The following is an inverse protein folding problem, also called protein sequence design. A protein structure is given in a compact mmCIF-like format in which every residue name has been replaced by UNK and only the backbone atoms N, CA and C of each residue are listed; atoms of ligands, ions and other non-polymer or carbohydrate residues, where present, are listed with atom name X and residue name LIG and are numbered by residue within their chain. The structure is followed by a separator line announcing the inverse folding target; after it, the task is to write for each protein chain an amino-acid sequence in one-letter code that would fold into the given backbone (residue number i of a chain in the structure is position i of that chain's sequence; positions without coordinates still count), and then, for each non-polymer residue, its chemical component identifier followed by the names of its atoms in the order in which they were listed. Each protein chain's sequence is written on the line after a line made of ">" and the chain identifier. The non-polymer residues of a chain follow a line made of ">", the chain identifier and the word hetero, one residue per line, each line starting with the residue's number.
data_IF_211339472418
#
_entry.id   IF_211339472418
#
_cell.length_a   1.000
_cell.length_b   1.000
_cell.length_c   1.000
_cell.angle_alpha   90.00
_cell.angle_beta   90.00
_cell.angle_gamma   90.00
#
_symmetry.space_group_name_H-M   'P 1'
#
loop_
_entity.id
_entity.type
_entity.pdbx_description
1 polymer ?
#
# COMPACT_ATOMS: atom_id res chain seq x y z
N UNK A 1 -88.73 -19.74 55.74
CA UNK A 1 -88.20 -19.78 54.59
C UNK A 1 -87.77 -17.98 54.25
N UNK A 2 -86.00 -18.22 53.80
CA UNK A 2 -85.48 -17.34 53.02
C UNK A 2 -84.35 -17.80 52.52
N UNK A 3 -83.87 -18.20 51.17
CA UNK A 3 -82.32 -18.63 51.04
C UNK A 3 -81.96 -17.62 50.69
N UNK A 4 -80.33 -17.11 50.89
CA UNK A 4 -79.80 -16.59 50.43
C UNK A 4 -78.63 -17.27 49.61
N UNK A 5 -78.69 -17.02 48.17
CA UNK A 5 -77.72 -17.67 47.20
C UNK A 5 -76.68 -16.68 47.23
N UNK A 6 -75.22 -17.17 47.27
CA UNK A 6 -74.26 -15.61 46.98
C UNK A 6 -72.95 -16.89 46.45
N UNK A 7 -72.64 -16.16 45.33
CA UNK A 7 -71.78 -16.73 43.96
C UNK A 7 -70.37 -16.97 44.57
N UNK A 8 -70.04 -17.90 43.62
CA UNK A 8 -68.34 -18.34 43.89
C UNK A 8 -67.78 -17.54 42.70
N UNK A 9 -67.48 -16.36 43.15
CA UNK A 9 -66.12 -15.45 42.35
C UNK A 9 -64.89 -16.37 42.47
N UNK A 10 -65.01 -16.72 41.11
CA UNK A 10 -63.70 -17.79 40.69
C UNK A 10 -62.50 -16.56 40.32
N UNK A 11 -61.69 -16.32 41.25
CA UNK A 11 -60.41 -15.63 40.47
C UNK A 11 -59.52 -16.28 39.75
N UNK A 12 -59.93 -15.56 38.64
CA UNK A 12 -58.97 -15.91 37.25
C UNK A 12 -58.08 -15.24 37.50
N UNK A 13 -57.05 -15.92 38.27
CA UNK A 13 -55.76 -15.17 37.99
C UNK A 13 -55.02 -14.90 36.97
N UNK A 14 -54.69 -14.03 36.19
CA UNK A 14 -53.91 -13.38 35.12
C UNK A 14 -52.76 -13.44 35.54
N UNK A 15 -52.29 -14.69 35.46
CA UNK A 15 -50.50 -14.77 35.11
C UNK A 15 -50.05 -13.49 34.21
N UNK A 16 -50.29 -12.31 34.17
CA UNK A 16 -49.19 -11.14 33.56
C UNK A 16 -48.09 -12.14 33.46
N UNK A 17 -47.86 -12.79 32.58
CA UNK A 17 -46.18 -13.07 32.37
C UNK A 17 -45.64 -11.85 31.99
N UNK A 18 -44.23 -11.64 33.24
CA UNK A 18 -43.12 -10.25 32.66
C UNK A 18 -42.53 -11.20 31.86
N UNK A 19 -43.20 -11.14 30.34
CA UNK A 19 -41.56 -11.24 29.29
C UNK A 19 -40.81 -10.02 29.80
N UNK A 20 -39.71 -10.70 30.18
CA UNK A 20 -38.35 -10.13 30.07
C UNK A 20 -37.82 -9.71 28.41
N UNK A 21 -38.47 -8.12 28.68
CA UNK A 21 -38.10 -7.32 27.31
C UNK A 21 -36.55 -7.66 26.92
N UNK A 22 -36.22 -8.93 26.03
CA UNK A 22 -35.12 -9.15 25.75
C UNK A 22 -34.43 -7.15 25.20
N UNK A 23 -33.56 -6.78 25.48
CA UNK A 23 -32.92 -5.91 25.71
C UNK A 23 -31.58 -6.44 24.96
N UNK A 24 -31.34 -6.66 23.88
CA UNK A 24 -29.93 -7.14 23.40
C UNK A 24 -29.34 -5.65 24.00
N UNK A 25 -27.88 -6.17 24.31
CA UNK A 25 -27.05 -4.96 24.60
C UNK A 25 -26.57 -3.90 23.84
N UNK A 26 -26.41 -2.73 23.70
CA UNK A 26 -26.32 -2.44 22.59
C UNK A 26 -24.91 -2.57 22.04
N UNK A 27 -24.64 -2.90 20.53
CA UNK A 27 -23.52 -3.13 19.56
C UNK A 27 -22.41 -2.31 20.19
N UNK A 28 -21.79 -3.03 20.71
CA UNK A 28 -20.23 -2.37 21.42
C UNK A 28 -19.52 -1.39 19.74
N UNK A 29 -19.68 -2.00 18.52
CA UNK A 29 -19.30 -1.54 17.14
C UNK A 29 -19.93 -0.47 16.39
N UNK A 30 -20.92 -0.04 16.95
CA UNK A 30 -21.97 1.14 16.10
C UNK A 30 -20.74 2.45 16.37
N UNK A 31 -20.65 3.17 15.26
CA UNK A 31 -19.62 4.28 14.96
C UNK A 31 -17.88 3.82 15.00
N UNK A 32 -18.00 2.53 15.36
CA UNK A 32 -15.82 2.99 15.45
C UNK A 32 -15.84 2.83 13.85
N UNK A 33 -15.00 4.00 13.82
CA UNK A 33 -14.17 4.14 12.56
C UNK A 33 -12.71 4.52 13.01
N UNK A 34 -11.66 3.89 12.85
CA UNK A 34 -10.33 4.29 13.13
C UNK A 34 -9.58 5.08 12.36
N UNK A 35 -10.41 5.42 10.91
CA UNK A 35 -9.11 6.23 9.57
C UNK A 35 -7.86 5.83 10.13
N UNK A 36 -7.54 4.28 9.67
CA UNK A 36 -6.12 3.90 9.91
C UNK A 36 -5.36 4.67 9.76
N UNK A 37 -4.22 5.03 10.50
CA UNK A 37 -2.90 5.68 10.17
C UNK A 37 -1.90 4.71 9.61
N UNK A 38 -0.97 4.56 8.90
CA UNK A 38 0.48 3.78 8.75
C UNK A 38 1.13 4.39 7.68
N UNK A 39 2.83 4.12 8.07
CA UNK A 39 3.99 4.10 6.98
C UNK A 39 4.13 2.55 6.21
N UNK A 40 4.74 3.09 5.34
CA UNK A 40 5.42 1.81 4.70
C UNK A 40 6.43 2.16 3.84
N UNK A 41 7.31 0.91 3.24
CA UNK A 41 8.35 1.06 2.87
C UNK A 41 7.89 -0.02 1.64
N UNK A 42 8.42 0.26 0.46
CA UNK A 42 8.47 0.09 -0.89
C UNK A 42 9.25 -1.17 -1.06
N UNK A 43 8.71 -2.55 -1.65
CA UNK A 43 9.59 -3.10 -2.12
C UNK A 43 10.80 -3.31 -2.71
N UNK A 44 11.62 -3.41 -2.68
CA UNK A 44 13.23 -3.38 -3.75
C UNK A 44 13.78 -4.65 -4.32
N UNK A 45 13.99 -4.38 -5.49
CA UNK A 45 14.58 -5.89 -5.94
C UNK A 45 13.40 -6.44 -6.57
N UNK A 46 13.90 -7.57 -6.60
CA UNK A 46 13.58 -8.99 -6.57
C UNK A 46 13.09 -9.83 -4.90
N UNK A 47 13.23 -8.64 -4.35
CA UNK A 47 12.75 -9.46 -2.53
C UNK A 47 11.58 -9.15 -2.49
N UNK A 48 11.24 -9.51 -1.51
CA UNK A 48 9.65 -9.30 -0.53
C UNK A 48 10.39 -8.70 1.04
N UNK A 49 10.75 -7.07 0.90
CA UNK A 49 11.48 -6.70 1.56
C UNK A 49 10.64 -5.43 1.98
N UNK A 50 9.69 -5.06 1.34
CA UNK A 50 8.60 -3.87 1.48
C UNK A 50 8.10 -4.05 2.99
N UNK A 51 7.45 -3.43 4.06
CA UNK A 51 7.45 -3.36 5.39
C UNK A 51 5.85 -2.11 5.27
N UNK A 52 5.15 -2.40 6.47
CA UNK A 52 3.69 -1.79 6.89
C UNK A 52 4.20 -1.59 8.39
N UNK A 53 4.18 -0.40 8.93
CA UNK A 53 3.46 -0.39 10.37
C UNK A 53 2.69 1.11 10.99
N UNK A 54 2.01 0.49 11.28
CA UNK A 54 0.71 0.88 11.59
C UNK A 54 1.32 2.06 12.75
N UNK A 55 0.71 3.33 12.85
CA UNK A 55 0.82 4.37 13.67
C UNK A 55 -0.54 4.76 14.63
N UNK A 56 -1.85 4.31 14.03
CA UNK A 56 -3.19 4.16 14.73
C UNK A 56 -4.02 3.53 14.02
N UNK A 57 -5.09 2.93 14.78
CA UNK A 57 -4.94 2.72 16.29
C UNK A 57 -3.53 1.75 16.93
N UNK A 58 -3.23 1.99 17.62
CA UNK A 58 -1.74 1.07 18.77
C UNK A 58 -2.42 1.41 20.19
N UNK A 59 -2.44 0.13 20.67
CA UNK A 59 -2.02 -0.52 22.31
C UNK A 59 -2.27 -2.17 22.31
N UNK A 60 -2.29 -2.34 23.36
CA UNK A 60 -2.52 -3.66 23.92
C UNK A 60 -3.41 -4.76 23.81
N UNK A 61 -4.70 -3.77 23.57
CA UNK A 61 -5.97 -4.46 23.28
C UNK A 61 -6.21 -4.54 21.40
N UNK A 62 -5.63 -4.02 21.24
CA UNK A 62 -5.87 -3.79 19.52
C UNK A 62 -4.77 -5.10 18.97
N UNK A 63 -5.24 -5.91 18.26
CA UNK A 63 -4.67 -6.66 16.53
C UNK A 63 -4.77 -6.52 15.62
N UNK A 64 -3.96 -6.73 14.42
CA UNK A 64 -3.75 -6.43 13.43
C UNK A 64 -3.61 -7.69 12.62
N UNK A 65 -4.46 -7.49 11.59
CA UNK A 65 -4.42 -8.76 10.55
C UNK A 65 -3.97 -8.15 9.17
N UNK A 66 -3.05 -9.22 8.13
CA UNK A 66 -2.67 -8.51 6.75
C UNK A 66 -3.72 -9.59 6.00
N UNK A 67 -4.70 -9.12 5.17
CA UNK A 67 -5.04 -10.09 4.46
C UNK A 67 -6.24 -11.03 4.69
N UNK A 68 -5.99 -12.49 4.82
CA UNK A 68 -6.39 -13.21 5.22
C UNK A 68 -5.35 -13.74 6.24
N UNK A 69 -4.45 -13.42 6.42
CA UNK A 69 -3.60 -13.76 7.83
C UNK A 69 -3.97 -14.02 9.27
N UNK A 70 -3.12 -14.53 10.18
CA UNK A 70 -3.54 -14.48 11.62
C UNK A 70 -3.45 -13.15 12.32
N UNK A 71 -4.48 -12.92 13.46
CA UNK A 71 -4.19 -11.68 13.82
C UNK A 71 -3.19 -12.14 14.82
N UNK A 72 -2.01 -10.44 15.16
CA UNK A 72 -1.16 -10.91 16.11
C UNK A 72 -0.87 -9.04 16.66
N UNK A 73 -0.34 -8.99 17.74
CA UNK A 73 -0.33 -7.96 18.25
C UNK A 73 0.96 -6.67 17.97
N UNK A 74 1.69 -6.77 17.14
CA UNK A 74 2.50 -6.07 16.56
C UNK A 74 1.76 -5.74 15.34
N UNK A 75 2.22 -4.28 15.79
CA UNK A 75 1.24 -3.69 14.95
C UNK A 75 2.63 -3.06 13.05
N UNK A 76 3.16 -3.96 12.93
CA UNK A 76 3.83 -4.07 12.09
C UNK A 76 3.92 -5.57 11.32
N UNK A 77 4.24 -5.29 9.69
CA UNK A 77 4.76 -6.60 9.17
C UNK A 77 5.92 -6.13 7.75
N UNK A 78 6.56 -7.28 7.83
CA UNK A 78 7.54 -7.53 7.11
C UNK A 78 7.57 -7.76 5.80
N UNK A 79 8.40 -7.94 4.79
CA UNK A 79 8.62 -9.26 4.26
C UNK A 79 7.48 -8.90 3.28
N UNK A 80 7.23 -8.32 2.59
CA UNK A 80 6.21 -7.86 2.00
C UNK A 80 6.98 -7.93 0.76
N UNK A 81 5.72 -8.52 -0.38
CA UNK A 81 5.95 -8.80 -1.84
C UNK A 81 5.16 -7.21 -2.15
N UNK A 82 5.21 -7.17 -4.05
CA UNK A 82 5.42 -6.12 -4.11
C UNK A 82 3.34 -7.10 -4.29
N UNK A 83 2.43 -6.03 -4.42
CA UNK A 83 0.62 -6.18 -4.28
C UNK A 83 0.32 -5.10 -3.75
N UNK A 84 -1.03 -5.70 -3.63
CA UNK A 84 -2.02 -5.28 -2.96
C UNK A 84 -2.63 -5.79 -1.89
N UNK A 85 -2.49 -5.00 -0.70
CA UNK A 85 -2.76 -5.56 0.78
C UNK A 85 -3.76 -5.17 1.44
N UNK A 86 -4.81 -5.78 2.04
CA UNK A 86 -5.78 -5.57 3.30
C UNK A 86 -5.47 -5.52 4.14
N UNK A 87 -5.32 -4.59 5.25
CA UNK A 87 -5.00 -4.24 6.82
C UNK A 87 -6.25 -4.19 7.13
N UNK A 88 -6.48 -4.86 8.22
CA UNK A 88 -7.85 -5.10 9.30
C UNK A 88 -7.16 -4.82 10.79
N UNK A 89 -7.71 -4.35 11.68
CA UNK A 89 -7.46 -3.72 12.89
C UNK A 89 -8.70 -4.54 13.35
N UNK A 90 -8.21 -4.48 14.59
CA UNK A 90 -9.36 -5.50 15.87
C UNK A 90 -9.04 -4.73 16.95
N UNK A 91 -9.89 -4.41 18.23
CA UNK A 91 -10.04 -4.06 19.06
C UNK A 91 -10.56 -5.60 19.96
N UNK A 92 -10.60 -5.20 21.58
CA UNK A 92 -11.19 -6.25 23.00
C UNK A 92 -12.48 -6.67 22.57
N UNK A 93 -13.14 -5.56 21.80
CA UNK A 93 -14.73 -5.66 21.84
C UNK A 93 -14.80 -6.66 20.47
N UNK A 94 -13.81 -7.03 19.83
CA UNK A 94 -14.43 -7.22 18.33
C UNK A 94 -14.44 -6.28 17.48
N UNK A 95 -14.73 -5.47 17.51
CA UNK A 95 -14.61 -4.33 16.62
C UNK A 95 -13.81 -3.72 15.60
N UNK A 96 -13.92 -4.28 14.11
CA UNK A 96 -12.44 -4.12 13.47
C UNK A 96 -13.01 -2.89 12.42
N UNK A 97 -11.37 -2.54 11.57
CA UNK A 97 -11.46 -1.71 10.57
C UNK A 97 -10.48 -1.93 9.91
N UNK A 98 -10.31 -1.46 8.12
CA UNK A 98 -10.08 -2.00 7.22
C UNK A 98 -9.55 -0.57 6.36
N UNK A 99 -8.10 -0.87 6.32
CA UNK A 99 -7.32 -0.13 5.43
C UNK A 99 -6.84 -0.63 4.20
N UNK A 100 -7.11 -0.13 2.78
CA UNK A 100 -6.11 -1.12 1.74
C UNK A 100 -5.13 -0.02 1.31
N UNK A 101 -4.11 -0.91 0.92
CA UNK A 101 -2.42 -0.38 0.39
C UNK A 101 -2.01 -1.06 -0.61
N UNK A 102 -0.94 -0.84 -1.13
CA UNK A 102 -0.32 -1.11 -2.33
C UNK A 102 1.18 -1.24 -1.75
N UNK A 103 1.84 -2.38 -1.98
CA UNK A 103 3.32 -2.54 -1.92
C UNK A 103 3.87 -2.39 -3.73
N UNK A 104 4.29 -1.54 -3.71
CA UNK A 104 4.98 -1.28 -5.18
C UNK A 104 6.64 -2.05 -5.33
N UNK A 105 6.79 -2.34 -6.20
CA UNK A 105 8.07 -2.59 -6.89
C UNK A 105 9.01 -1.92 -7.32
N UNK A 106 9.74 -1.41 -6.59
CA UNK A 106 11.28 -0.71 -7.52
C UNK A 106 12.06 -1.32 -7.13
N UNK A 107 12.11 -2.09 -8.03
CA UNK A 107 13.47 -3.33 -8.88
C UNK A 107 15.08 -2.32 -8.26
N UNK A 108 16.31 -3.16 -8.88
CA UNK A 108 17.11 -2.04 -9.04
C UNK A 108 16.83 -0.95 -9.53
N UNK A 109 16.39 -0.13 -9.58
CA UNK A 109 16.19 0.67 -10.69
C UNK A 109 17.07 1.70 -11.69
N UNK A 110 17.81 1.35 -11.01
CA UNK A 110 19.44 1.86 -11.83
C UNK A 110 19.69 0.33 -12.43
N UNK A 111 19.73 -0.42 -12.38
CA UNK A 111 20.18 -1.82 -12.94
C UNK A 111 19.17 -1.61 -14.55
N UNK A 112 17.69 -1.24 -14.09
CA UNK A 112 17.48 -1.37 -15.43
C UNK A 112 17.74 -0.55 -16.30
N UNK A 113 17.76 1.13 -15.56
CA UNK A 113 18.05 1.84 -16.47
C UNK A 113 19.47 2.05 -16.73
N UNK A 114 20.79 1.06 -16.44
CA UNK A 114 21.81 0.81 -17.21
C UNK A 114 21.46 0.05 -17.88
N UNK A 115 20.86 -0.73 -18.23
CA UNK A 115 20.49 -1.63 -19.29
C UNK A 115 20.00 -1.20 -20.68
N UNK A 116 18.51 -0.10 -20.23
CA UNK A 116 18.21 1.23 -21.38
C UNK A 116 19.53 2.01 -21.76
N UNK A 117 20.24 3.16 -20.74
CA UNK A 117 21.14 3.38 -21.17
C UNK A 117 22.39 2.72 -22.53
N UNK A 118 22.87 1.85 -21.83
CA UNK A 118 24.22 0.83 -22.61
C UNK A 118 23.26 0.55 -23.61
N UNK A 119 22.30 -0.30 -24.15
CA UNK A 119 21.21 -0.42 -24.91
C UNK A 119 21.29 0.78 -26.19
N UNK A 120 20.35 1.46 -25.67
CA UNK A 120 19.61 2.81 -26.67
C UNK A 120 20.99 3.87 -26.82
N UNK A 121 21.83 4.19 -25.54
CA UNK A 121 22.61 5.51 -26.42
C UNK A 121 24.38 5.25 -26.36
N UNK A 122 24.20 3.65 -26.74
CA UNK A 122 26.25 3.19 -26.41
C UNK A 122 26.50 3.36 -27.65
N UNK A 123 25.61 3.35 -28.95
CA UNK A 123 26.62 3.85 -30.21
C UNK A 123 26.79 5.33 -30.40
N UNK A 124 26.42 6.42 -29.44
CA UNK A 124 26.89 7.53 -29.57
C UNK A 124 27.38 8.04 -28.41
N UNK A 125 27.27 7.19 -27.33
CA UNK A 125 27.85 8.00 -25.73
C UNK A 125 28.55 6.89 -24.85
N UNK A 126 29.09 5.81 -25.55
CA UNK A 126 29.80 5.27 -24.84
C UNK A 126 31.12 4.92 -25.60
N UNK A 127 31.89 3.94 -25.10
CA UNK A 127 33.19 3.46 -25.18
C UNK A 127 34.14 4.48 -26.14
N UNK A 128 34.09 5.62 -25.07
CA UNK A 128 34.51 7.04 -25.47
C UNK A 128 34.38 7.98 -25.96
N UNK A 129 32.84 7.32 -27.11
CA UNK A 129 32.41 8.33 -27.93
C UNK A 129 31.52 9.27 -26.63
N UNK A 130 32.10 10.51 -27.31
CA UNK A 130 31.56 11.71 -26.52
C UNK A 130 30.59 12.93 -27.27
N UNK A 131 29.22 12.28 -27.90
CA UNK A 131 28.36 12.90 -28.99
C UNK A 131 27.89 14.01 -27.67
N UNK A 132 28.15 15.22 -28.30
CA UNK A 132 27.07 16.51 -27.47
C UNK A 132 27.94 16.76 -26.58
N UNK A 133 29.32 16.20 -25.77
CA UNK A 133 30.12 16.65 -24.88
C UNK A 133 29.26 15.24 -23.32
N UNK A 134 28.79 14.47 -23.82
CA UNK A 134 28.24 13.31 -22.94
C UNK A 134 28.42 11.96 -22.95
N UNK A 135 29.27 11.37 -22.04
CA UNK A 135 30.07 9.77 -21.89
C UNK A 135 28.80 9.14 -20.88
N UNK A 136 28.75 7.95 -21.08
CA UNK A 136 27.92 6.83 -20.21
C UNK A 136 28.10 5.74 -20.13
N UNK A 137 29.72 5.93 -20.17
CA UNK A 137 31.08 4.66 -19.50
C UNK A 137 30.92 4.17 -17.94
N UNK A 138 30.79 4.63 -17.26
CA UNK A 138 30.68 4.64 -16.04
C UNK A 138 28.89 4.37 -15.54
N UNK A 139 28.71 3.85 -14.29
CA UNK A 139 27.74 4.10 -14.01
C UNK A 139 27.85 5.57 -12.81
N UNK A 140 29.16 5.94 -12.42
CA UNK A 140 29.17 7.43 -11.43
C UNK A 140 28.56 8.65 -13.10
N UNK A 141 29.16 8.58 -14.38
CA UNK A 141 28.50 9.23 -14.87
C UNK A 141 26.82 9.19 -15.85
N UNK A 142 26.47 8.08 -15.42
CA UNK A 142 25.18 8.02 -15.74
C UNK A 142 24.10 8.48 -14.84
N UNK A 143 24.77 8.80 -13.52
CA UNK A 143 23.98 8.89 -12.62
C UNK A 143 24.19 10.35 -12.38
N UNK A 144 25.45 11.07 -12.54
CA UNK A 144 25.71 12.38 -12.80
C UNK A 144 24.57 12.70 -13.72
N UNK A 145 24.60 12.05 -14.87
CA UNK A 145 23.51 12.91 -16.00
C UNK A 145 21.93 12.52 -15.59
N UNK A 146 21.73 12.04 -14.86
CA UNK A 146 20.33 11.57 -14.90
C UNK A 146 19.54 12.44 -15.10
N UNK A 147 19.53 14.30 -14.98
CA UNK A 147 18.07 15.22 -15.56
C UNK A 147 18.45 15.18 -16.35
N UNK A 148 19.64 15.07 -17.17
CA UNK A 148 20.00 14.98 -18.32
C UNK A 148 18.89 14.01 -18.96
N UNK A 149 19.31 12.75 -18.90
CA UNK A 149 19.09 11.36 -19.39
C UNK A 149 17.14 11.87 -19.51
N UNK A 150 16.47 12.38 -17.73
CA UNK A 150 15.29 12.49 -18.24
C UNK A 150 15.01 13.69 -18.70
N UNK A 151 15.29 14.61 -19.04
CA UNK A 151 14.67 15.56 -19.81
C UNK A 151 14.73 15.29 -21.15
N UNK A 152 16.05 14.40 -21.60
CA UNK A 152 15.96 14.32 -23.02
C UNK A 152 15.01 13.12 -23.73
N UNK A 153 15.61 11.87 -23.09
CA UNK A 153 14.87 10.71 -23.33
C UNK A 153 13.72 10.39 -23.12
N UNK A 154 13.63 10.93 -21.97
CA UNK A 154 11.86 10.95 -21.10
C UNK A 154 10.58 11.93 -22.08
N UNK A 155 11.50 13.16 -21.41
CA UNK A 155 10.07 14.38 -21.66
C UNK A 155 10.68 15.57 -23.24
N UNK A 156 11.52 14.79 -23.47
CA UNK A 156 11.81 15.03 -25.00
C UNK A 156 12.19 16.67 -25.25
N UNK A 157 12.61 17.60 -24.01
CA UNK A 157 13.12 18.77 -23.95
C UNK A 157 14.87 18.82 -23.65
N UNK A 158 15.28 20.11 -24.27
CA UNK A 158 14.73 20.43 -25.40
C UNK A 158 14.32 19.89 -26.92
N UNK A 159 14.98 18.52 -27.07
CA UNK A 159 14.82 18.09 -28.22
C UNK A 159 14.86 16.66 -27.33
N UNK A 160 14.04 15.80 -28.17
CA UNK A 160 14.30 14.05 -28.10
C UNK A 160 15.58 13.77 -28.36
N UNK A 161 15.50 12.70 -27.32
CA UNK A 161 16.78 11.81 -27.37
C UNK A 161 15.70 10.50 -27.04
N UNK A 162 16.88 9.09 -28.16
CA UNK A 162 17.51 9.10 -29.45
C UNK A 162 16.75 9.92 -30.72
N UNK A 163 17.80 11.01 -31.41
CA UNK A 163 17.34 11.48 -32.25
C UNK A 163 17.39 11.03 -33.36
N UNK A 164 16.44 11.38 -34.25
CA UNK A 164 15.76 11.08 -35.81
C UNK A 164 17.22 10.62 -36.31
N UNK A 165 17.15 9.52 -37.44
CA UNK A 165 16.57 8.62 -37.57
C UNK A 165 15.90 7.97 -36.40
N UNK A 166 16.77 7.35 -35.21
CA UNK A 166 16.69 6.90 -34.50
C UNK A 166 15.47 6.71 -33.67
N UNK A 167 14.40 5.91 -32.80
CA UNK A 167 13.47 5.69 -32.17
C UNK A 167 13.64 6.71 -31.25
N UNK A 168 13.05 7.06 -30.75
CA UNK A 168 12.43 7.01 -28.99
C UNK A 168 12.59 6.04 -28.72
N UNK A 169 12.70 5.97 -27.34
CA UNK A 169 12.42 4.75 -26.06
C UNK A 169 10.80 4.52 -25.90
N UNK A 170 10.68 3.58 -25.69
CA UNK A 170 9.73 2.78 -25.39
C UNK A 170 8.83 3.58 -24.22
N UNK A 171 7.34 3.32 -24.24
CA UNK A 171 6.75 4.42 -23.29
C UNK A 171 7.36 3.20 -21.58
N UNK A 172 7.84 1.52 -21.70
CA UNK A 172 7.89 1.37 -20.96
C UNK A 172 9.70 1.27 -20.46
N UNK A 173 10.54 1.38 -21.46
CA UNK A 173 11.83 2.19 -20.89
C UNK A 173 11.88 3.68 -20.22
N UNK A 174 10.82 4.76 -20.83
CA UNK A 174 11.00 6.04 -19.97
C UNK A 174 10.41 5.83 -18.74
N UNK A 175 9.21 4.69 -18.42
CA UNK A 175 8.84 4.47 -17.12
C UNK A 175 10.29 4.73 -16.22
N UNK A 176 10.99 3.58 -16.84
CA UNK A 176 11.93 2.90 -15.59
C UNK A 176 13.02 4.05 -15.36
N UNK A 177 13.04 5.00 -16.37
CA UNK A 177 14.15 6.39 -16.20
C UNK A 177 13.34 6.91 -14.94
N UNK A 178 12.18 6.79 -15.32
CA UNK A 178 11.27 8.05 -14.55
C UNK A 178 11.28 7.98 -13.00
N UNK A 179 11.18 6.02 -13.01
CA UNK A 179 10.88 5.41 -11.48
C UNK A 179 12.08 5.72 -10.65
N UNK A 180 13.18 5.45 -11.57
CA UNK A 180 14.47 5.81 -11.21
C UNK A 180 14.82 6.86 -10.58
N UNK A 181 14.47 8.25 -11.21
CA UNK A 181 14.92 9.55 -10.82
C UNK A 181 14.12 10.25 -9.81
N UNK A 182 12.67 9.62 -9.71
CA UNK A 182 11.73 9.53 -8.46
C UNK A 182 12.34 8.94 -7.34
N UNK A 183 13.18 8.36 -7.17
CA UNK A 183 13.55 7.27 -6.10
C UNK A 183 14.68 7.76 -6.03
N UNK A 184 15.38 9.09 -6.80
CA UNK A 184 16.18 9.97 -5.88
C UNK A 184 17.71 9.24 -6.81
N UNK A 185 17.70 8.80 -8.03
CA UNK A 185 19.01 8.52 -8.89
C UNK A 185 19.99 7.99 -8.56
N UNK A 186 19.99 7.14 -7.42
CA UNK A 186 21.05 6.41 -6.48
C UNK A 186 21.71 5.02 -7.64
N UNK A 187 22.40 4.61 -7.33
CA UNK A 187 23.26 3.53 -8.38
C UNK A 187 22.83 1.93 -7.50
N UNK A 188 22.07 2.60 -6.17
CA UNK A 188 21.45 1.18 -5.38
C UNK A 188 20.44 1.54 -4.82
N UNK A 189 19.37 1.09 -4.75
CA UNK A 189 18.06 1.75 -3.38
C UNK A 189 18.52 1.09 -2.44
#
# INVERSE_FOLDING_TARGET
>A
MKYKLLYFISSLWLLVSCGSKDVTPPDPCIGVNYNVEYFKTEAIGVSNNGTITINFPVGDTISYQLNNGAFQSENFFTNLAPGNYVLTVKNSKGCTDTAQFTILNYGPKYALVKQVIKGYCGPCHLNGAVTAGKNFDSDANIIASWDRIKARAVDNIPTQMPLAPNAPLTPVDKQKITDWVNAGHRQSD
#
